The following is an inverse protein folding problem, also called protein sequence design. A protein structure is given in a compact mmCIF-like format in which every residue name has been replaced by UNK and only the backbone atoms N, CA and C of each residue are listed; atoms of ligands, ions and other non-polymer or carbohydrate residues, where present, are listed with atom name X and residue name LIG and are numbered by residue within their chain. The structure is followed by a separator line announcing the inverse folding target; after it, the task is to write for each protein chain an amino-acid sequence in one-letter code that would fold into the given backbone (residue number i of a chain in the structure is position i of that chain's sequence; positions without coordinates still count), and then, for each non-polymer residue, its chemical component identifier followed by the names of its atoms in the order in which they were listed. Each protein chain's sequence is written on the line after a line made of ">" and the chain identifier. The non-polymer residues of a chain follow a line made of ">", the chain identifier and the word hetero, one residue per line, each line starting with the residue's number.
data_IF_188120570659
#
_entry.id   IF_188120570659
#
_cell.length_a   1.000
_cell.length_b   1.000
_cell.length_c   1.000
_cell.angle_alpha   90.00
_cell.angle_beta   90.00
_cell.angle_gamma   90.00
#
_symmetry.space_group_name_H-M   'P 1'
#
loop_
_entity.id
_entity.type
_entity.pdbx_description
1 polymer ?
#
# COMPACT_ATOMS: atom_id res chain seq x y z
N UNK A 1 -1.51 -3.40 20.00
CA UNK A 1 -2.49 -3.43 20.76
C UNK A 1 -3.53 -4.85 20.64
N UNK A 2 -3.26 -5.76 19.64
CA UNK A 2 -4.31 -7.16 19.38
C UNK A 2 -3.55 -7.59 20.83
N UNK A 3 -2.47 -7.73 21.39
CA UNK A 3 -2.13 -8.36 22.63
C UNK A 3 -2.96 -7.62 23.80
N UNK A 4 -3.07 -6.26 24.02
CA UNK A 4 -3.32 -5.56 25.36
C UNK A 4 -5.29 -5.95 24.85
N UNK A 5 -5.70 -6.17 24.30
CA UNK A 5 -6.78 -6.43 24.22
C UNK A 5 -7.14 -8.28 24.59
N UNK A 6 -6.56 -8.75 24.16
CA UNK A 6 -6.24 -10.48 24.58
C UNK A 6 -5.71 -10.12 25.93
N UNK A 7 -4.65 -9.53 26.49
CA UNK A 7 -4.23 -9.62 27.61
C UNK A 7 -5.71 -8.88 29.35
N UNK A 8 -6.24 -7.52 28.71
CA UNK A 8 -7.30 -7.10 29.09
C UNK A 8 -8.62 -7.41 29.39
N UNK A 9 -8.82 -7.67 28.26
CA UNK A 9 -10.36 -8.12 27.72
C UNK A 9 -10.53 -9.70 27.91
N UNK A 10 -9.46 -10.45 27.67
CA UNK A 10 -10.06 -12.15 27.77
C UNK A 10 -10.24 -12.69 26.52
N UNK A 11 -10.69 -11.85 25.79
CA UNK A 11 -10.73 -11.87 23.89
C UNK A 11 -9.73 -12.78 23.36
N UNK A 12 -10.13 -13.81 22.61
CA UNK A 12 -8.78 -14.57 21.25
C UNK A 12 -8.49 -13.69 20.36
N UNK A 13 -7.65 -13.68 20.37
CA UNK A 13 -6.61 -13.02 18.72
C UNK A 13 -7.20 -12.50 17.75
N UNK A 14 -8.09 -13.17 17.17
CA UNK A 14 -9.21 -12.92 16.13
C UNK A 14 -10.36 -12.53 16.36
N UNK A 15 -10.74 -11.99 17.45
CA UNK A 15 -11.57 -10.98 17.85
C UNK A 15 -10.54 -10.09 18.09
N UNK A 16 -9.45 -9.57 18.17
CA UNK A 16 -8.96 -8.48 18.47
C UNK A 16 -8.09 -8.12 17.81
N UNK A 17 -8.14 -8.63 16.66
CA UNK A 17 -8.05 -8.40 15.27
C UNK A 17 -9.03 -7.54 14.73
N UNK A 18 -10.16 -8.58 14.48
CA UNK A 18 -11.29 -7.92 13.91
C UNK A 18 -11.89 -6.74 14.50
N UNK A 19 -11.72 -6.88 15.94
CA UNK A 19 -11.58 -4.86 16.53
C UNK A 19 -11.31 -3.79 16.11
N UNK A 20 -9.97 -4.24 16.12
CA UNK A 20 -9.00 -3.18 15.55
C UNK A 20 -8.64 -3.02 14.07
N UNK A 21 -9.13 -3.69 13.23
CA UNK A 21 -9.25 -3.36 11.57
C UNK A 21 -10.33 -2.46 11.50
N UNK A 22 -11.38 -2.12 11.93
CA UNK A 22 -12.09 -0.84 11.17
C UNK A 22 -10.69 0.52 11.82
N UNK A 23 -10.25 0.26 12.67
CA UNK A 23 -9.05 1.72 12.66
C UNK A 23 -7.90 1.41 11.92
N UNK A 24 -7.69 0.63 11.11
CA UNK A 24 -6.70 0.42 10.14
C UNK A 24 -6.39 0.48 8.76
N UNK A 25 -6.14 1.02 7.53
CA UNK A 25 -5.84 1.45 6.73
C UNK A 25 -4.51 0.87 6.04
N UNK A 26 -4.38 -0.20 4.99
CA UNK A 26 -3.44 -0.53 4.41
C UNK A 26 -3.04 0.33 3.15
N UNK A 27 -1.83 1.02 2.85
CA UNK A 27 -1.74 0.94 1.37
C UNK A 27 -0.70 0.03 0.90
N UNK A 28 -1.12 0.05 -0.18
CA UNK A 28 -0.32 -0.73 -1.17
C UNK A 28 0.74 -0.02 -2.13
N UNK A 29 1.77 0.15 -2.34
CA UNK A 29 2.74 0.78 -2.86
C UNK A 29 3.59 0.42 -3.84
N UNK A 30 3.59 -0.80 -4.28
CA UNK A 30 4.42 -1.48 -5.16
C UNK A 30 3.22 -2.44 -6.03
N UNK A 31 3.14 -2.32 -7.80
CA UNK A 31 2.55 -2.74 -8.62
C UNK A 31 2.95 -4.74 -9.10
N UNK A 32 3.77 -4.67 -8.56
CA UNK A 32 4.97 -6.44 -8.46
C UNK A 32 5.27 -7.01 -7.39
N UNK A 33 4.70 -8.23 -7.80
CA UNK A 33 4.47 -9.17 -6.69
C UNK A 33 6.33 -9.69 -5.87
N UNK A 34 7.54 -9.12 -6.43
CA UNK A 34 8.27 -9.16 -5.93
C UNK A 34 8.82 -7.64 -4.74
N UNK A 35 7.99 -7.08 -5.12
CA UNK A 35 7.66 -6.02 -4.05
C UNK A 35 7.08 -5.99 -2.85
N UNK A 36 6.99 -7.47 -2.60
CA UNK A 36 5.88 -7.87 -1.34
C UNK A 36 6.67 -8.54 -0.50
N UNK A 37 7.21 -8.25 1.16
CA UNK A 37 7.79 -9.27 1.66
C UNK A 37 7.45 -10.24 1.75
N UNK A 38 8.25 -11.53 1.85
CA UNK A 38 7.86 -13.32 1.75
C UNK A 38 9.01 -13.64 2.84
N UNK A 39 8.87 -14.00 3.78
CA UNK A 39 9.90 -14.77 4.45
C UNK A 39 9.48 -15.84 4.79
N UNK A 40 10.60 -17.25 4.51
CA UNK A 40 10.68 -18.26 5.44
C UNK A 40 10.21 -18.36 6.61
N UNK A 41 9.04 -19.84 6.45
CA UNK A 41 7.88 -20.12 8.09
C UNK A 41 9.06 -20.30 8.85
N UNK A 42 9.76 -20.75 8.98
CA UNK A 42 11.39 -20.74 10.21
C UNK A 42 11.57 -19.66 10.70
N UNK A 43 12.06 -18.85 9.26
CA UNK A 43 12.47 -17.36 10.05
C UNK A 43 11.06 -16.53 10.27
N UNK A 44 10.29 -16.33 9.89
CA UNK A 44 8.98 -15.74 10.29
C UNK A 44 8.73 -16.66 11.92
N UNK A 45 8.12 -17.61 12.34
CA UNK A 45 8.26 -18.17 13.75
C UNK A 45 8.92 -18.46 14.50
N UNK A 46 10.24 -18.12 13.99
CA UNK A 46 11.48 -17.22 14.89
C UNK A 46 11.66 -16.26 15.24
N UNK A 47 11.45 -14.91 14.94
CA UNK A 47 11.27 -13.68 15.20
C UNK A 47 9.95 -13.87 15.55
N UNK A 48 9.07 -14.33 15.27
CA UNK A 48 6.71 -14.20 16.28
C UNK A 48 7.01 -15.27 17.31
N UNK A 49 7.78 -15.73 17.63
CA UNK A 49 7.33 -16.94 18.79
C UNK A 49 6.77 -16.58 19.99
N UNK A 50 8.14 -15.29 20.63
CA UNK A 50 7.62 -14.65 21.93
C UNK A 50 6.37 -13.93 21.55
N UNK A 51 6.15 -13.14 20.60
CA UNK A 51 4.40 -12.51 20.60
C UNK A 51 3.41 -13.66 20.66
N UNK A 52 3.79 -14.82 19.37
CA UNK A 52 2.69 -15.98 19.92
C UNK A 52 2.20 -16.28 21.17
N UNK A 53 3.28 -16.92 21.58
CA UNK A 53 2.68 -17.14 23.19
C UNK A 53 2.18 -16.12 23.82
N UNK A 54 2.52 -14.56 24.16
CA UNK A 54 1.47 -13.72 24.79
C UNK A 54 -0.05 -13.53 24.21
N UNK A 55 0.08 -14.22 22.95
CA UNK A 55 -1.25 -13.68 22.45
C UNK A 55 -2.44 -15.40 22.22
N UNK A 56 -1.62 -16.20 22.97
CA UNK A 56 -2.12 -17.14 23.04
C UNK A 56 -2.38 -18.41 22.03
N UNK A 57 -1.53 -18.53 20.67
CA UNK A 57 -1.95 -19.03 19.74
C UNK A 57 -0.96 -20.03 18.78
N UNK A 58 -1.68 -21.01 18.41
CA UNK A 58 -0.51 -22.15 18.20
C UNK A 58 0.69 -21.45 16.97
N UNK A 59 1.49 -22.36 16.50
CA UNK A 59 2.68 -21.60 15.65
C UNK A 59 2.06 -21.54 13.86
N UNK A 60 1.20 -22.67 13.87
CA UNK A 60 0.53 -22.55 12.49
C UNK A 60 -0.75 -21.53 12.51
N UNK A 61 -1.62 -21.27 13.60
CA UNK A 61 -1.70 -19.71 13.64
C UNK A 61 -1.44 -18.85 13.12
N UNK A 62 -0.42 -18.50 13.89
CA UNK A 62 0.89 -17.64 13.58
C UNK A 62 1.01 -17.23 12.10
N UNK A 63 1.29 -18.17 11.63
CA UNK A 63 1.96 -18.37 10.19
C UNK A 63 0.63 -18.02 9.21
N UNK A 64 -0.56 -18.84 9.59
CA UNK A 64 -1.53 -18.33 8.67
C UNK A 64 -2.16 -16.92 8.74
N UNK A 65 -1.76 -16.20 9.62
CA UNK A 65 -1.96 -14.40 9.61
C UNK A 65 -1.36 -13.88 7.81
N UNK A 66 0.23 -14.35 8.22
CA UNK A 66 0.70 -14.05 6.42
C UNK A 66 0.40 -14.98 5.57
N UNK A 67 -0.29 -15.85 5.43
CA UNK A 67 -0.99 -17.05 4.30
C UNK A 67 -1.98 -16.56 3.79
N UNK A 68 -2.63 -17.08 2.34
CA UNK A 68 -3.41 -16.67 1.78
C UNK A 68 -5.06 -17.33 2.55
N UNK A 69 -5.80 -17.07 2.33
CA UNK A 69 -7.07 -17.71 3.25
C UNK A 69 -7.44 -19.15 2.77
N UNK A 70 -7.06 -19.64 1.24
CA UNK A 70 -7.29 -20.45 1.03
C UNK A 70 -6.10 -21.72 0.66
N UNK A 71 -5.03 -21.35 1.14
CA UNK A 71 -3.69 -22.26 1.30
C UNK A 71 -2.88 -22.80 2.90
N UNK A 72 -3.53 -24.17 2.81
CA UNK A 72 -3.41 -25.04 4.05
C UNK A 72 -1.49 -25.40 3.88
N UNK A 73 -1.10 -24.76 3.12
CA UNK A 73 0.24 -26.10 2.76
C UNK A 73 1.42 -25.13 3.93
N UNK A 74 1.64 -25.91 4.86
CA UNK A 74 2.88 -25.46 6.18
C UNK A 74 4.17 -24.59 5.59
N UNK A 75 4.71 -24.73 4.40
CA UNK A 75 5.76 -24.53 3.93
C UNK A 75 5.69 -23.35 2.96
N UNK A 76 4.30 -22.65 2.90
CA UNK A 76 4.00 -21.19 2.29
C UNK A 76 4.70 -20.52 3.04
N UNK A 77 5.36 -19.48 2.04
CA UNK A 77 5.81 -18.13 2.69
C UNK A 77 4.91 -17.37 3.56
N UNK A 78 5.44 -16.38 4.68
CA UNK A 78 4.47 -16.09 5.39
C UNK A 78 4.78 -14.23 4.84
N UNK A 79 3.54 -13.59 4.40
CA UNK A 79 3.80 -12.45 3.41
C UNK A 79 2.93 -11.56 4.41
N UNK A 80 4.27 -10.28 4.41
CA UNK A 80 3.70 -9.16 5.19
C UNK A 80 2.14 -8.49 4.72
N UNK A 81 2.09 -8.51 3.39
CA UNK A 81 1.11 -7.61 2.74
C UNK A 81 -0.27 -8.41 3.27
N UNK A 82 -0.59 -9.78 3.09
CA UNK A 82 -1.50 -10.79 3.62
C UNK A 82 -1.46 -10.63 5.05
N UNK A 83 -0.47 -10.29 5.64
CA UNK A 83 -1.01 -9.91 7.63
C UNK A 83 -1.35 -8.43 7.38
N UNK A 84 -0.48 -7.61 6.95
CA UNK A 84 -1.12 -6.03 6.55
C UNK A 84 -2.82 -6.24 6.27
N UNK A 85 -3.50 -6.82 5.10
CA UNK A 85 -4.36 -6.86 4.52
C UNK A 85 -5.45 -7.37 5.63
N UNK A 86 -5.13 -8.33 6.13
CA UNK A 86 -5.74 -9.28 7.41
C UNK A 86 -6.10 -8.22 8.33
N UNK A 87 -5.51 -7.07 8.91
CA UNK A 87 -5.77 -6.52 9.70
C UNK A 87 -6.23 -5.12 9.59
N UNK A 88 -6.28 -5.07 7.93
CA UNK A 88 -7.07 -3.45 7.78
C UNK A 88 -8.59 -4.20 7.31
N UNK A 89 -8.96 -2.25 7.37
CA UNK A 89 -10.53 -2.70 6.80
C UNK A 89 -10.75 -1.61 5.63
N UNK A 90 -9.52 -0.84 5.47
CA UNK A 90 -9.22 -0.37 4.15
C UNK A 90 -8.03 -0.48 3.27
N UNK A 91 -8.22 -0.55 2.39
CA UNK A 91 -7.27 -0.87 1.38
C UNK A 91 -6.86 -0.10 0.42
N UNK A 92 -6.02 0.52 -0.50
CA UNK A 92 -6.11 1.46 -1.38
C UNK A 92 -4.50 1.22 -2.13
N UNK A 93 -4.30 1.22 -3.69
CA UNK A 93 -3.55 1.67 -4.26
C UNK A 93 -2.80 2.88 -3.91
N UNK A 94 -1.85 3.44 -4.33
CA UNK A 94 -1.37 4.93 -4.73
C UNK A 94 -1.54 5.93 -5.93
N UNK A 95 -2.39 5.13 -7.01
CA UNK A 95 -3.04 5.47 -8.30
C UNK A 95 -4.18 4.77 -8.88
N UNK A 96 -4.98 5.23 -9.78
CA UNK A 96 -6.04 4.66 -10.17
C UNK A 96 -6.08 3.35 -10.65
N UNK A 97 -4.71 3.32 -11.65
CA UNK A 97 -4.59 2.18 -12.29
C UNK A 97 -3.60 1.04 -11.38
N UNK A 98 -2.61 2.06 -10.13
CA UNK A 98 -2.13 0.85 -9.21
C UNK A 98 -3.28 0.16 -8.21
N UNK A 99 -4.81 0.78 -8.09
CA UNK A 99 -5.74 -0.33 -7.56
C UNK A 99 -6.22 -1.19 -8.09
N UNK A 100 -6.21 -0.97 -9.64
CA UNK A 100 -6.63 -1.62 -10.38
C UNK A 100 -5.73 -3.11 -10.87
N UNK A 101 -4.36 -2.77 -10.74
CA UNK A 101 -3.40 -3.66 -10.87
C UNK A 101 -3.34 -4.67 -9.83
N UNK A 102 -3.62 -3.83 -7.94
CA UNK A 102 -3.49 -4.75 -6.70
C UNK A 102 -4.94 -4.99 -6.71
N UNK A 103 -6.66 -4.83 -7.08
CA UNK A 103 -7.42 -6.00 -7.45
C UNK A 103 -6.96 -6.90 -7.96
N UNK A 104 -6.46 -7.22 -9.33
CA UNK A 104 -5.88 -8.17 -9.80
C UNK A 104 -4.80 -9.55 -9.37
N UNK A 105 -3.98 -8.22 -8.75
CA UNK A 105 -2.56 -8.95 -8.04
C UNK A 105 -3.57 -9.74 -6.42
N UNK A 106 -4.21 -9.23 -6.23
CA UNK A 106 -5.28 -9.88 -4.59
C UNK A 106 -6.00 -10.51 -4.56
N UNK A 107 -6.71 -10.65 -5.96
CA UNK A 107 -8.21 -11.28 -6.38
C UNK A 107 -8.68 -12.51 -5.66
N UNK A 108 -7.41 -13.32 -5.50
CA UNK A 108 -7.36 -14.31 -4.54
C UNK A 108 -7.93 -14.24 -3.20
N UNK A 109 -7.47 -13.36 -2.87
CA UNK A 109 -7.74 -12.97 -1.22
C UNK A 109 -9.35 -12.89 -1.13
N UNK A 110 -10.16 -12.66 -2.07
CA UNK A 110 -11.78 -12.54 -1.95
C UNK A 110 -12.38 -13.70 -2.83
N UNK A 111 -12.33 -15.33 -2.67
CA UNK A 111 -12.82 -15.85 -3.63
C UNK A 111 -14.13 -15.52 -4.00
N UNK A 112 -14.65 -15.76 -5.53
CA UNK A 112 -15.86 -15.79 -6.01
C UNK A 112 -16.06 -13.70 -6.44
N UNK A 113 -15.03 -13.24 -5.23
CA UNK A 113 -15.52 -11.35 -5.83
C UNK A 113 -14.84 -11.13 -7.49
N UNK A 114 -15.63 -11.01 -8.15
CA UNK A 114 -14.86 -10.20 -9.65
C UNK A 114 -14.16 -9.21 -9.09
N UNK A 115 -13.06 -9.27 -10.01
CA UNK A 115 -11.74 -8.42 -9.89
C UNK A 115 -12.10 -7.02 -9.58
N UNK A 116 -13.12 -6.26 -10.47
CA UNK A 116 -13.83 -5.30 -10.46
C UNK A 116 -14.45 -4.80 -8.74
N UNK A 117 -14.79 -5.66 -8.43
CA UNK A 117 -15.45 -5.34 -6.96
C UNK A 117 -14.52 -5.99 -5.46
N UNK A 118 -13.30 -6.37 -5.65
CA UNK A 118 -12.17 -6.44 -4.72
C UNK A 118 -12.31 -5.45 -4.17
N UNK A 119 -12.12 -5.05 -2.87
CA UNK A 119 -12.61 -3.88 -2.15
C UNK A 119 -10.98 -3.26 -1.33
N UNK A 120 -10.16 -2.86 -3.02
CA UNK A 120 -9.04 -2.37 -3.01
C UNK A 120 -8.88 -1.28 -3.75
N UNK A 121 -9.27 0.35 -3.25
CA UNK A 121 -9.52 1.46 -3.50
C UNK A 121 -8.21 2.04 -3.98
N UNK A 122 -8.26 3.68 -4.22
CA UNK A 122 -6.93 3.78 -5.02
C UNK A 122 -6.72 5.68 -4.36
N UNK A 123 -6.14 6.10 -4.12
CA UNK A 123 -5.74 7.04 -3.34
C UNK A 123 -4.78 7.61 -3.84
N UNK A 124 -4.63 8.37 -5.00
CA UNK A 124 -3.73 9.68 -5.71
C UNK A 124 -2.60 10.24 -4.94
N UNK A 125 -0.87 9.53 -4.75
CA UNK A 125 -0.31 10.32 -4.00
C UNK A 125 -0.08 11.50 -4.31
N UNK A 126 0.02 12.79 -3.22
CA UNK A 126 0.21 13.81 -3.40
C UNK A 126 1.84 14.62 -4.25
N UNK A 127 2.03 15.03 -4.65
CA UNK A 127 3.16 15.82 -5.36
C UNK A 127 3.56 17.01 -5.04
N UNK A 128 5.04 17.05 -4.28
CA UNK A 128 5.14 18.33 -4.20
C UNK A 128 5.85 18.65 -4.99
N UNK A 129 5.83 19.56 -6.24
CA UNK A 129 6.14 19.49 -7.14
C UNK A 129 7.62 20.42 -6.90
N UNK A 130 7.67 21.76 -5.98
CA UNK A 130 8.86 21.96 -5.94
C UNK A 130 10.16 21.18 -5.30
N UNK A 131 9.64 19.87 -4.51
CA UNK A 131 10.97 19.44 -4.37
C UNK A 131 11.20 18.33 -4.77
N UNK A 132 10.67 17.88 -5.77
CA UNK A 132 10.71 17.49 -7.34
C UNK A 132 11.16 17.60 -8.42
N UNK A 133 10.92 19.00 -8.98
CA UNK A 133 11.85 19.69 -9.90
C UNK A 133 12.69 20.30 -9.87
N UNK A 134 13.69 19.92 -10.68
CA UNK A 134 14.93 20.39 -11.00
C UNK A 134 15.05 21.98 -11.16
N UNK A 135 15.66 22.75 -10.30
CA UNK A 135 16.03 24.37 -10.63
C UNK A 135 15.65 24.58 -12.27
N UNK A 136 16.39 24.00 -13.30
CA UNK A 136 16.20 24.39 -14.28
C UNK A 136 15.52 23.93 -15.32
N UNK A 137 14.31 22.99 -14.86
CA UNK A 137 13.19 22.84 -15.74
C UNK A 137 12.06 23.95 -15.10
N UNK A 138 12.47 24.50 -13.78
CA UNK A 138 11.73 25.46 -13.25
C UNK A 138 11.25 26.58 -13.59
N UNK A 139 13.71 26.97 -14.03
CA UNK A 139 13.55 28.09 -15.03
C UNK A 139 13.16 28.42 -16.17
N UNK A 140 12.85 27.38 -16.91
CA UNK A 140 12.57 27.07 -18.12
C UNK A 140 10.56 26.93 -18.16
N UNK A 141 10.27 26.59 -17.33
CA UNK A 141 8.54 26.60 -17.40
C UNK A 141 8.46 28.28 -16.75
N UNK A 142 8.39 29.14 -16.04
CA UNK A 142 8.35 30.29 -15.05
C UNK A 142 7.67 30.91 -16.24
N UNK A 143 8.35 31.42 -17.58
CA UNK A 143 8.30 32.40 -18.67
C UNK A 143 6.57 32.34 -19.34
N UNK A 144 6.34 31.15 -19.35
CA UNK A 144 4.73 30.34 -20.00
C UNK A 144 4.40 29.99 -18.43
N UNK A 145 4.03 29.81 -17.55
CA UNK A 145 3.33 29.69 -16.87
C UNK A 145 3.13 30.38 -15.45
N UNK A 146 3.87 31.02 -15.26
CA UNK A 146 4.05 31.63 -14.17
C UNK A 146 5.07 31.80 -12.94
N UNK A 147 5.37 32.45 -12.12
CA UNK A 147 6.20 32.09 -11.28
C UNK A 147 5.54 31.11 -9.90
N UNK A 148 4.22 31.16 -9.62
CA UNK A 148 3.35 30.48 -8.70
C UNK A 148 2.66 29.27 -9.27
N UNK A 149 3.34 28.91 -10.50
CA UNK A 149 2.41 27.75 -11.29
C UNK A 149 2.92 26.39 -10.36
N UNK A 150 4.07 26.37 -9.33
CA UNK A 150 4.41 25.14 -8.37
C UNK A 150 3.32 25.22 -7.43
N UNK A 151 2.88 26.22 -7.17
CA UNK A 151 1.78 26.53 -5.87
C UNK A 151 0.62 25.58 -6.02
N UNK A 152 -0.22 25.63 -7.01
CA UNK A 152 -1.42 24.96 -7.58
C UNK A 152 -1.01 23.54 -8.79
N UNK A 153 -0.22 22.79 -8.46
CA UNK A 153 -0.34 22.00 -9.88
C UNK A 153 -1.12 20.90 -10.03
N UNK A 154 -2.62 21.09 -9.73
CA UNK A 154 -3.75 20.71 -10.29
C UNK A 154 -4.91 21.20 -11.46
N UNK A 155 -4.23 22.73 -11.34
CA UNK A 155 -5.01 23.37 -12.06
C UNK A 155 -4.59 23.03 -13.99
N UNK A 156 -5.47 22.38 -14.41
CA UNK A 156 -5.39 22.17 -16.44
C UNK A 156 -4.92 23.47 -16.48
N UNK A 157 -5.67 24.65 -16.33
CA UNK A 157 -5.74 26.05 -17.12
C UNK A 157 -4.24 26.42 -16.84
N UNK A 158 -3.30 26.31 -16.30
CA UNK A 158 -1.88 26.69 -16.17
C UNK A 158 -1.31 25.36 -16.53
N UNK A 159 -1.13 24.32 -17.19
CA UNK A 159 -0.43 23.29 -17.56
C UNK A 159 -0.43 23.47 -18.93
N UNK A 160 -2.11 24.28 -19.45
CA UNK A 160 -2.54 24.06 -20.65
C UNK A 160 -0.95 24.92 -21.09
N UNK A 161 -0.94 25.64 -20.69
CA UNK A 161 0.54 26.87 -21.82
C UNK A 161 1.57 26.17 -21.45
N UNK A 162 2.09 24.84 -21.52
CA UNK A 162 3.32 24.47 -21.44
C UNK A 162 3.50 24.23 -22.57
N UNK A 163 2.39 23.94 -23.47
CA UNK A 163 2.49 23.59 -25.08
C UNK A 163 3.40 24.92 -25.73
N UNK A 164 3.35 26.29 -24.99
CA UNK A 164 4.01 27.29 -25.40
C UNK A 164 5.31 26.95 -25.14
N UNK A 165 5.80 26.15 -24.44
CA UNK A 165 7.56 26.11 -24.18
C UNK A 165 7.85 25.82 -25.76
N UNK A 166 9.24 25.85 -25.65
CA UNK A 166 9.99 26.06 -26.89
C UNK A 166 10.61 24.36 -26.67
N UNK A 167 10.73 23.27 -27.51
CA UNK A 167 11.07 22.57 -27.13
C UNK A 167 13.12 22.58 -26.59
N UNK A 168 12.97 22.96 -27.42
CA UNK A 168 15.18 23.29 -27.53
C UNK A 168 15.32 24.28 -26.13
N UNK A 169 14.44 24.71 -25.77
CA UNK A 169 14.24 25.35 -24.11
C UNK A 169 13.77 24.36 -23.28
N UNK A 170 12.84 23.20 -23.47
CA UNK A 170 13.18 22.33 -22.55
C UNK A 170 13.82 21.03 -22.59
N UNK A 171 14.45 20.85 -23.66
CA UNK A 171 15.92 20.45 -23.73
C UNK A 171 16.61 20.59 -23.37
N UNK A 172 17.11 21.72 -23.49
CA UNK A 172 18.60 22.31 -22.96
C UNK A 172 18.44 22.29 -20.85
N UNK A 173 17.06 22.19 -20.95
CA UNK A 173 17.16 22.39 -19.26
C UNK A 173 16.95 20.68 -18.41
N UNK A 174 17.30 19.63 -19.17
CA UNK A 174 17.32 18.53 -18.80
C UNK A 174 18.53 17.95 -19.35
#
# INVERSE_FOLDING_TARGET
>A
RARELVEKEGIDLWQAIERLKPSNAFTIHTPVEAGHDRFDPDLAYRHLNWWRAQVGIDGYELLDLGRWPDNNDPSSPFNMTLLAMRCSSKLNGVARLHGEVSRQMFARYWPGTPTEEVPITSVTNGVHLPSWQAPEIHKALVPALGENYAARPETDEVWSKVEAVDNSTLWSAH
#
